data_IF_056124534354
#
_entry.id   IF_056124534354
#
_cell.length_a   1.000
_cell.length_b   1.000
_cell.length_c   1.000
_cell.angle_alpha   90.00
_cell.angle_beta   90.00
_cell.angle_gamma   90.00
#
_symmetry.space_group_name_H-M   'P 1'
#
loop_
_entity.id
_entity.type
_entity.pdbx_description
1 polymer ?
#
# COMPACT_ATOMS: atom_id res chain seq x y z
N UNK A 1 13.80 6.43 -5.96
CA UNK A 1 13.20 5.35 -6.71
C UNK A 1 14.10 4.79 -7.78
N UNK A 2 14.66 3.47 -8.13
CA UNK A 2 15.62 3.13 -8.97
C UNK A 2 15.10 2.40 -10.20
N UNK A 3 13.73 1.63 -9.83
CA UNK A 3 13.27 0.78 -10.67
C UNK A 3 13.11 1.64 -12.21
N UNK A 4 13.11 3.15 -12.60
CA UNK A 4 12.70 3.40 -13.96
C UNK A 4 13.51 2.99 -15.24
N UNK A 5 15.25 2.75 -14.03
CA UNK A 5 16.30 2.68 -15.11
C UNK A 5 16.93 1.40 -14.76
N UNK A 6 16.51 0.61 -14.20
CA UNK A 6 16.60 -0.72 -14.33
C UNK A 6 15.76 -1.75 -15.21
N UNK A 7 14.48 -0.84 -15.72
CA UNK A 7 13.35 -1.45 -16.83
C UNK A 7 13.94 -1.23 -17.89
N UNK A 8 14.20 0.53 -18.43
CA UNK A 8 15.51 0.57 -19.37
C UNK A 8 16.27 -0.19 -19.81
N UNK A 9 17.18 -0.27 -18.97
CA UNK A 9 18.12 -1.33 -18.78
C UNK A 9 18.25 -2.82 -19.42
N UNK A 10 16.97 -3.41 -19.22
CA UNK A 10 16.00 -4.86 -19.61
C UNK A 10 15.75 -4.63 -20.83
N UNK A 11 15.06 -3.63 -21.30
CA UNK A 11 14.59 -3.23 -22.66
C UNK A 11 15.78 -3.20 -23.83
N UNK A 12 17.21 -2.71 -23.58
CA UNK A 12 17.93 -2.52 -24.05
C UNK A 12 18.46 -4.01 -24.17
N UNK A 13 18.80 -4.85 -23.12
CA UNK A 13 19.26 -5.87 -22.93
C UNK A 13 18.02 -7.12 -24.25
N UNK A 14 17.13 -6.51 -23.82
CA UNK A 14 16.24 -7.62 -25.37
C UNK A 14 16.29 -7.26 -26.24
N UNK A 15 16.44 -5.55 -26.38
CA UNK A 15 16.77 -5.51 -28.19
C UNK A 15 18.35 -6.55 -28.48
N UNK A 16 19.32 -6.25 -27.85
CA UNK A 16 20.39 -7.17 -27.60
C UNK A 16 20.39 -8.66 -28.00
N UNK A 17 20.09 -9.14 -27.01
CA UNK A 17 19.51 -10.33 -27.57
C UNK A 17 18.40 -10.65 -29.09
N UNK A 18 17.70 -9.61 -29.34
CA UNK A 18 17.15 -10.03 -30.35
C UNK A 18 18.04 -9.76 -31.56
N UNK A 19 18.47 -8.85 -31.84
CA UNK A 19 19.88 -8.57 -32.61
C UNK A 19 20.98 -9.83 -32.88
N UNK A 20 21.44 -10.37 -31.92
CA UNK A 20 22.38 -11.51 -31.54
C UNK A 20 21.58 -12.51 -32.60
N UNK A 21 20.20 -12.85 -32.17
CA UNK A 21 19.23 -14.22 -32.85
C UNK A 21 19.74 -13.67 -34.07
N UNK A 22 19.15 -12.73 -34.84
CA UNK A 22 19.15 -11.89 -36.11
C UNK A 22 20.45 -12.69 -36.66
N UNK A 23 21.30 -12.13 -36.42
CA UNK A 23 22.91 -11.94 -36.56
C UNK A 23 23.53 -14.13 -36.73
N UNK A 24 22.72 -14.84 -35.22
CA UNK A 24 22.67 -15.86 -35.83
C UNK A 24 22.06 -16.75 -37.05
N UNK A 25 20.85 -16.28 -37.04
CA UNK A 25 20.29 -16.88 -38.06
C UNK A 25 20.69 -16.11 -39.63
N UNK A 26 21.42 -15.04 -39.71
CA UNK A 26 22.12 -14.97 -41.33
C UNK A 26 23.71 -15.79 -40.93
N UNK A 27 24.25 -15.74 -40.30
CA UNK A 27 25.55 -16.99 -39.78
C UNK A 27 25.14 -18.21 -40.61
N UNK A 28 24.14 -19.00 -39.88
CA UNK A 28 23.44 -20.06 -40.56
C UNK A 28 23.31 -20.39 -42.06
N UNK A 29 22.60 -19.27 -42.61
CA UNK A 29 21.86 -18.67 -43.91
C UNK A 29 22.97 -18.56 -44.61
N UNK A 30 24.09 -18.04 -43.97
CA UNK A 30 25.09 -18.25 -44.78
C UNK A 30 26.52 -19.37 -45.31
N UNK A 31 25.79 -20.48 -44.80
CA UNK A 31 26.51 -21.81 -44.46
C UNK A 31 27.51 -21.89 -43.71
N UNK A 32 27.96 -20.50 -42.49
CA UNK A 32 29.02 -20.56 -41.88
C UNK A 32 29.13 -21.27 -40.58
N UNK A 33 28.10 -21.72 -39.95
CA UNK A 33 27.93 -23.00 -39.06
C UNK A 33 26.59 -23.70 -38.93
N UNK A 34 27.23 -24.91 -38.50
CA UNK A 34 25.89 -26.06 -38.25
C UNK A 34 24.92 -25.60 -37.68
N UNK A 35 23.93 -26.39 -38.70
CA UNK A 35 22.25 -26.46 -37.67
C UNK A 35 22.65 -26.71 -36.31
N UNK A 36 23.16 -27.74 -35.71
CA UNK A 36 23.29 -28.48 -34.54
C UNK A 36 24.05 -26.69 -33.26
N UNK A 37 24.86 -26.30 -34.10
CA UNK A 37 25.42 -25.08 -33.00
C UNK A 37 24.39 -24.18 -33.04
N UNK A 38 23.22 -24.07 -34.13
CA UNK A 38 22.38 -23.07 -34.16
C UNK A 38 21.16 -23.00 -33.15
N UNK A 39 20.77 -24.45 -33.14
CA UNK A 39 19.85 -24.73 -31.97
C UNK A 39 20.31 -24.77 -30.62
N UNK A 40 21.70 -24.90 -30.30
CA UNK A 40 22.70 -24.96 -29.18
C UNK A 40 22.35 -23.39 -28.55
N UNK A 41 22.72 -22.44 -29.68
CA UNK A 41 22.56 -21.09 -29.07
C UNK A 41 21.51 -20.14 -29.27
N UNK A 42 20.29 -20.73 -29.99
CA UNK A 42 18.86 -19.91 -30.43
C UNK A 42 18.51 -20.52 -28.57
N UNK A 43 18.76 -21.66 -27.94
CA UNK A 43 18.06 -21.92 -27.00
C UNK A 43 18.19 -21.58 -25.83
N UNK A 44 19.54 -21.18 -25.80
CA UNK A 44 20.21 -20.45 -24.61
C UNK A 44 19.75 -18.77 -24.88
N UNK A 45 19.72 -18.00 -26.11
CA UNK A 45 19.22 -16.88 -26.20
C UNK A 45 17.64 -17.07 -25.62
N UNK A 46 16.89 -18.27 -25.88
CA UNK A 46 15.60 -17.78 -25.54
C UNK A 46 15.33 -17.88 -24.13
N UNK A 47 16.07 -18.73 -23.59
CA UNK A 47 16.45 -18.97 -21.95
C UNK A 47 16.90 -18.20 -21.32
N UNK A 48 17.42 -16.81 -21.60
CA UNK A 48 18.04 -15.51 -21.22
C UNK A 48 16.61 -14.37 -21.14
N UNK A 49 16.34 -14.50 -22.58
CA UNK A 49 14.94 -13.64 -22.99
C UNK A 49 13.77 -13.96 -22.09
N UNK A 50 13.93 -15.38 -21.55
CA UNK A 50 12.62 -15.75 -20.77
C UNK A 50 12.67 -15.23 -19.51
N UNK A 51 13.92 -15.20 -18.91
CA UNK A 51 14.94 -14.81 -17.65
C UNK A 51 14.12 -13.26 -17.60
N UNK A 52 14.97 -12.36 -18.47
CA UNK A 52 14.45 -10.84 -18.54
C UNK A 52 13.19 -10.36 -18.61
N UNK A 53 12.29 -11.32 -19.31
CA UNK A 53 10.60 -11.20 -19.45
C UNK A 53 10.05 -11.22 -18.04
N UNK A 54 10.47 -12.79 -17.63
CA UNK A 54 10.19 -12.88 -16.14
C UNK A 54 10.05 -11.64 -15.08
N UNK A 55 11.67 -11.47 -14.96
CA UNK A 55 11.96 -10.51 -14.07
C UNK A 55 10.97 -9.00 -14.42
N UNK A 56 11.18 -8.45 -15.68
CA UNK A 56 10.79 -7.55 -16.67
C UNK A 56 8.85 -7.40 -15.42
N UNK A 57 8.13 -8.90 -15.63
CA UNK A 57 6.75 -8.85 -15.03
C UNK A 57 6.82 -8.95 -13.49
N UNK A 58 7.96 -9.37 -13.15
CA UNK A 58 8.10 -8.78 -11.50
C UNK A 58 8.01 -7.57 -10.83
N UNK A 59 8.79 -6.83 -11.71
CA UNK A 59 9.23 -5.40 -11.33
C UNK A 59 7.88 -4.84 -11.89
N UNK A 60 6.98 -4.88 -12.64
CA UNK A 60 6.24 -4.27 -13.14
C UNK A 60 4.55 -5.00 -12.19
N UNK A 61 4.21 -6.34 -11.45
CA UNK A 61 3.82 -6.66 -10.80
C UNK A 61 4.04 -5.80 -8.94
N UNK A 62 5.27 -5.72 -8.88
CA UNK A 62 5.63 -5.03 -8.01
C UNK A 62 5.17 -3.26 -7.78
N UNK A 63 5.50 -2.64 -9.31
CA UNK A 63 5.14 -1.32 -8.96
C UNK A 63 3.65 -1.07 -9.61
N UNK A 64 2.99 -2.03 -9.70
CA UNK A 64 1.70 -2.01 -9.55
C UNK A 64 1.08 -2.22 -8.25
N UNK A 65 2.19 -3.14 -7.73
CA UNK A 65 1.41 -3.40 -6.13
C UNK A 65 1.55 -2.01 -5.32
N UNK A 66 2.85 -2.13 -4.91
CA UNK A 66 3.24 -0.31 -4.39
C UNK A 66 1.78 0.94 -4.80
N UNK A 67 1.87 0.92 -6.03
CA UNK A 67 0.71 2.10 -6.38
C UNK A 67 -0.79 1.58 -5.32
N UNK A 68 -1.10 0.87 -5.39
CA UNK A 68 -2.47 0.36 -5.09
C UNK A 68 -2.32 0.44 -3.43
N UNK A 69 -1.20 0.08 -2.77
CA UNK A 69 -0.94 0.40 -1.47
C UNK A 69 -0.61 2.10 -1.19
N UNK A 70 -0.03 2.86 -2.21
CA UNK A 70 -0.08 4.59 -1.99
C UNK A 70 -1.40 5.10 -1.96
N UNK A 71 -2.16 4.40 -2.95
CA UNK A 71 -3.40 4.88 -3.32
C UNK A 71 -4.30 4.47 -2.11
N UNK A 72 -4.09 3.58 -1.08
CA UNK A 72 -5.15 3.19 -0.08
C UNK A 72 -4.62 3.98 1.20
N UNK A 73 -3.50 4.27 0.81
CA UNK A 73 -2.94 5.14 2.45
C UNK A 73 -3.42 6.39 2.28
N UNK A 74 -3.38 6.88 1.06
CA UNK A 74 -4.21 8.04 0.28
C UNK A 74 -5.67 8.75 1.14
N UNK A 75 -6.47 7.25 0.65
CA UNK A 75 -7.80 7.32 1.41
C UNK A 75 -7.85 7.12 2.54
N UNK A 76 -7.39 6.42 3.26
CA UNK A 76 -7.07 6.34 4.83
C UNK A 76 -6.71 8.03 5.15
N UNK A 77 -6.18 8.79 4.98
CA UNK A 77 -5.70 9.93 5.37
C UNK A 77 -6.46 10.87 5.09
N UNK A 78 -7.13 10.52 4.13
CA UNK A 78 -8.31 11.72 3.14
C UNK A 78 -9.69 11.15 4.13
N UNK A 79 -9.85 10.38 4.59
CA UNK A 79 -10.86 9.85 5.97
C UNK A 79 -10.25 10.29 7.16
N UNK A 80 -9.61 10.44 7.46
CA UNK A 80 -8.57 11.18 8.92
C UNK A 80 -9.00 12.72 9.01
N UNK A 81 -8.74 13.41 7.90
CA UNK A 81 -9.09 14.75 7.69
C UNK A 81 -10.48 14.85 7.41
N UNK A 82 -11.63 13.60 7.26
CA UNK A 82 -12.93 13.88 7.15
C UNK A 82 -13.31 14.09 8.88
N UNK A 83 -12.85 13.28 9.44
CA UNK A 83 -13.44 12.76 10.26
C UNK A 83 -12.68 13.84 11.72
N UNK A 84 -11.21 14.47 11.36
CA UNK A 84 -11.00 15.27 13.05
C UNK A 84 -12.22 16.81 12.46
N UNK A 85 -12.35 17.16 11.05
CA UNK A 85 -13.15 18.12 10.32
C UNK A 85 -14.11 18.21 11.22
N UNK A 86 -15.15 16.71 11.28
CA UNK A 86 -16.38 16.22 11.85
C UNK A 86 -16.31 16.48 13.39
N UNK A 87 -15.62 16.05 13.83
CA UNK A 87 -15.15 16.24 15.67
C UNK A 87 -15.11 17.64 15.85
N UNK A 88 -14.46 17.88 15.11
CA UNK A 88 -14.36 19.77 15.58
C UNK A 88 -15.42 19.78 15.35
N UNK A 89 -16.30 20.32 14.46
CA UNK A 89 -17.73 20.39 13.91
C UNK A 89 -19.02 20.55 15.34
N UNK A 90 -18.44 19.04 15.76
CA UNK A 90 -19.33 18.31 16.96
C UNK A 90 -18.87 18.95 18.34
N UNK A 91 -17.77 19.91 18.47
CA UNK A 91 -17.55 20.29 19.73
C UNK A 91 -16.75 19.14 20.20
N UNK A 92 -15.96 18.33 20.01
CA UNK A 92 -15.66 16.73 20.45
C UNK A 92 -14.08 17.07 20.73
N UNK A 93 -13.58 17.87 19.60
CA UNK A 93 -11.98 18.35 19.47
C UNK A 93 -12.13 20.16 19.38
N UNK A 94 -10.56 20.35 20.11
CA UNK A 94 -10.38 21.57 20.07
C UNK A 94 -9.84 22.17 18.80
N UNK A 95 -10.20 23.61 18.44
CA UNK A 95 -9.58 23.61 17.15
C UNK A 95 -7.94 23.72 16.64
N UNK A 96 -7.43 24.10 18.03
CA UNK A 96 -6.07 23.81 17.85
C UNK A 96 -5.13 22.25 17.57
N UNK A 97 -6.02 21.75 18.38
CA UNK A 97 -5.41 20.17 18.30
C UNK A 97 -5.99 19.72 16.45
N UNK A 98 -7.23 20.10 15.90
CA UNK A 98 -7.94 19.90 14.87
C UNK A 98 -6.59 20.54 13.99
N UNK A 99 -5.93 21.80 14.24
CA UNK A 99 -4.94 22.30 13.24
C UNK A 99 -3.84 21.74 13.22
N UNK A 100 -3.06 21.16 14.13
CA UNK A 100 -2.07 20.58 14.36
C UNK A 100 -2.11 19.21 13.74
N UNK A 101 -3.24 18.20 13.74
CA UNK A 101 -3.63 17.01 13.58
C UNK A 101 -3.44 17.16 11.68
N UNK A 102 -4.51 18.33 11.45
CA UNK A 102 -4.52 18.13 10.30
C UNK A 102 -3.64 18.63 9.11
N UNK A 103 -2.33 19.73 9.59
CA UNK A 103 -1.57 19.63 9.57
C UNK A 103 -0.43 18.66 8.87
N UNK A 104 0.06 18.01 9.88
CA UNK A 104 0.69 16.52 9.91
C UNK A 104 0.11 15.82 8.72
N UNK A 105 -1.25 15.28 8.54
CA UNK A 105 -1.98 14.66 7.73
C UNK A 105 -2.02 14.82 6.87
N UNK A 106 -1.78 16.77 5.87
CA UNK A 106 -1.88 16.74 4.71
C UNK A 106 -0.50 17.41 4.62
N UNK A 107 0.40 16.95 5.30
CA UNK A 107 1.73 17.04 4.68
C UNK A 107 2.47 15.73 4.05
N UNK A 108 2.01 14.61 5.08
CA UNK A 108 1.95 12.74 4.59
C UNK A 108 1.39 12.88 3.23
N UNK A 109 -0.39 13.59 3.54
CA UNK A 109 -0.91 13.36 1.84
C UNK A 109 -0.08 13.77 0.69
N UNK A 110 0.41 15.53 1.06
CA UNK A 110 0.71 15.74 -0.22
C UNK A 110 2.46 15.02 -0.60
N UNK A 111 3.24 14.49 0.68
CA UNK A 111 4.53 13.34 0.43
C UNK A 111 4.26 12.12 -0.33
N UNK A 112 2.56 11.65 -0.05
CA UNK A 112 2.14 10.89 -0.97
C UNK A 112 1.99 10.53 -2.28
N UNK A 113 1.33 12.39 -2.48
CA UNK A 113 0.79 12.64 -3.79
C UNK A 113 1.48 12.84 -4.98
N UNK A 114 3.29 13.38 -4.20
CA UNK A 114 4.35 14.08 -5.17
C UNK A 114 5.16 12.61 -5.33
N UNK A 115 4.73 11.50 -5.06
CA UNK A 115 5.63 10.22 -5.06
C UNK A 115 5.11 9.77 -5.78
N UNK A 116 3.82 9.64 -5.88
CA UNK A 116 2.65 8.49 -6.31
C UNK A 116 2.42 9.00 -7.87
N UNK A 117 2.81 10.46 -7.62
CA UNK A 117 1.94 11.36 -9.48
C UNK A 117 2.82 12.32 -9.87
N UNK A 118 3.95 11.55 -10.33
CA UNK A 118 4.59 12.03 -11.29
C UNK A 118 3.73 12.27 -12.90
N UNK A 119 3.19 13.68 -12.84
CA UNK A 119 2.76 14.09 -13.66
C UNK A 119 1.60 13.45 -14.39
N UNK A 120 0.44 13.16 -14.03
CA UNK A 120 -1.05 13.22 -15.19
C UNK A 120 -1.30 14.72 -14.50
N UNK A 121 -1.27 15.73 -15.67
CA UNK A 121 -2.05 17.21 -15.57
C UNK A 121 -3.77 16.87 -15.51
N UNK A 122 -4.23 16.91 -14.04
CA UNK A 122 -5.58 17.82 -14.40
C UNK A 122 -5.68 18.26 -12.90
N UNK A 123 -5.62 19.25 -12.21
CA UNK A 123 -6.50 20.22 -11.95
C UNK A 123 -7.81 20.26 -11.74
N UNK A 124 -7.92 20.12 -10.24
CA UNK A 124 -9.31 20.03 -9.36
C UNK A 124 -9.21 19.73 -8.11
N UNK A 125 -7.88 20.49 -7.30
CA UNK A 125 -7.87 20.70 -5.60
C UNK A 125 -8.06 22.41 -5.53
N UNK A 126 -9.05 23.20 -6.30
CA UNK A 126 -8.90 24.76 -5.86
C UNK A 126 -10.77 24.58 -6.01
N UNK A 127 -11.44 23.83 -5.20
CA UNK A 127 -12.75 24.25 -5.07
C UNK A 127 -13.17 23.88 -3.45
N UNK A 128 -12.61 23.23 -2.10
CA UNK A 128 -13.08 22.70 -1.02
C UNK A 128 -12.39 23.60 -0.50
N UNK A 129 -12.55 24.83 0.09
CA UNK A 129 -12.12 26.02 1.19
C UNK A 129 -13.40 27.54 0.75
N UNK A 130 -14.10 27.29 -0.10
CA UNK A 130 -14.74 28.60 -0.37
C UNK A 130 -16.02 28.16 -0.51
N UNK A 131 -16.96 28.15 0.29
CA UNK A 131 -18.37 28.21 0.41
C UNK A 131 -18.79 28.79 1.76
N UNK A 132 -18.56 30.03 2.30
CA UNK A 132 -19.54 30.51 3.31
C UNK A 132 -20.50 30.76 2.72
N UNK A 133 -21.57 30.26 2.07
CA UNK A 133 -23.22 30.69 2.68
C UNK A 133 -23.73 29.82 2.15
N UNK A 134 -24.19 29.08 2.45
CA UNK A 134 -26.10 28.10 3.19
C UNK A 134 -26.28 28.79 4.58
N UNK A 135 -27.50 30.17 3.90
CA UNK A 135 -28.62 30.63 4.48
C UNK A 135 -29.45 29.69 5.37
N UNK A 136 -29.26 29.63 6.88
CA UNK A 136 -30.15 28.96 7.64
C UNK A 136 -30.85 30.18 8.43
N UNK A 137 -32.47 30.40 8.67
CA UNK A 137 -32.94 31.40 9.01
C UNK A 137 -32.67 32.09 10.27
N UNK A 138 -32.25 32.68 11.09
CA UNK A 138 -32.23 32.88 12.62
C UNK A 138 -34.04 33.37 12.97
N UNK A 139 -34.24 32.68 13.79
CA UNK A 139 -35.81 32.98 14.81
C UNK A 139 -34.82 33.14 15.94
N UNK A 140 -35.11 34.11 16.23
CA UNK A 140 -34.67 34.87 17.94
C UNK A 140 -35.25 34.81 19.23
N UNK A 141 -34.58 34.57 20.38
CA UNK A 141 -34.85 34.75 21.86
C UNK A 141 -35.64 34.29 22.66
N UNK A 142 -35.42 33.66 23.30
CA UNK A 142 -36.05 33.93 24.44
C UNK A 142 -37.49 32.89 25.46
N UNK A 143 -36.89 32.14 26.42
CA UNK A 143 -37.45 32.84 27.73
C UNK A 143 -36.80 31.58 29.10
N UNK A 144 -36.37 32.19 30.04
CA UNK A 144 -36.13 31.35 31.56
C UNK A 144 -37.64 30.68 32.15
N UNK A 145 -37.16 29.46 32.18
CA UNK A 145 -37.41 28.90 33.09
C UNK A 145 -37.13 27.94 33.93
N UNK A 146 -37.15 28.22 35.29
CA UNK A 146 -36.39 26.89 36.59
C UNK A 146 -37.13 25.79 36.94
N UNK A 147 -36.96 24.85 36.85
CA UNK A 147 -37.52 23.81 37.88
C UNK A 147 -36.29 22.92 38.61
N UNK A 148 -36.30 22.78 39.84
CA UNK A 148 -35.60 21.94 40.57
C UNK A 148 -36.54 20.07 40.53
N UNK A 149 -35.52 18.88 40.65
CA UNK A 149 -36.06 17.86 40.67
C UNK A 149 -35.09 16.81 40.91
N UNK A 150 -35.44 16.38 41.27
CA UNK A 150 -34.20 14.90 42.69
C UNK A 150 -34.86 14.13 41.96
N UNK A 151 -34.05 12.85 41.59
CA UNK A 151 -34.54 11.37 41.92
C UNK A 151 -32.97 10.37 41.29
N UNK A 152 -32.64 9.61 41.92
CA UNK A 152 -31.80 8.25 41.71
C UNK A 152 -32.22 7.21 41.18
N UNK A 153 -31.67 6.70 39.99
CA UNK A 153 -31.69 5.47 40.00
C UNK A 153 -30.19 5.19 38.54
N UNK A 154 -28.93 4.51 38.66
CA UNK A 154 -28.61 3.28 39.34
C UNK A 154 -29.57 2.33 37.66
N UNK A 155 -28.92 2.07 36.40
CA UNK A 155 -28.60 0.42 36.29
C UNK A 155 -27.60 0.70 34.43
N UNK A 156 -26.82 -0.09 34.99
CA UNK A 156 -26.28 -0.64 33.59
C UNK A 156 -26.80 -1.33 32.17
N UNK A 157 -26.26 -0.70 31.08
CA UNK A 157 -26.41 -1.83 30.30
C UNK A 157 -25.00 -1.09 28.81
N UNK A 158 -24.16 -2.36 29.19
CA UNK A 158 -23.21 -2.32 27.88
C UNK A 158 -23.92 -3.03 26.77
N UNK A 159 -24.31 -2.43 25.99
CA UNK A 159 -25.00 -3.13 24.93
C UNK A 159 -24.01 -3.21 24.18
N UNK A 160 -22.94 -4.22 23.84
CA UNK A 160 -22.42 -4.84 22.76
C UNK A 160 -22.75 -4.86 21.07
N UNK A 161 -21.91 -4.54 20.66
CA UNK A 161 -22.65 -4.89 19.07
C UNK A 161 -22.17 -5.73 18.42
N UNK A 162 -22.61 -7.11 18.50
CA UNK A 162 -22.35 -8.37 17.62
C UNK A 162 -21.93 -8.42 16.80
N UNK A 163 -21.34 -9.55 16.72
CA UNK A 163 -20.29 -10.21 15.93
C UNK A 163 -19.93 -9.72 14.45
N UNK A 164 -19.17 -9.66 14.00
CA UNK A 164 -18.18 -9.40 12.56
C UNK A 164 -17.46 -10.62 12.79
N UNK A 165 -17.63 -11.92 11.45
CA UNK A 165 -17.04 -12.66 11.62
C UNK A 165 -15.79 -12.34 10.96
N UNK A 166 -14.59 -11.73 12.01
CA UNK A 166 -13.26 -11.57 12.14
C UNK A 166 -12.51 -13.33 11.72
N UNK A 167 -12.06 -13.79 10.55
CA UNK A 167 -11.05 -14.27 10.92
C UNK A 167 -9.82 -13.79 11.51
N UNK A 168 -9.74 -14.26 12.81
CA UNK A 168 -8.99 -14.09 14.11
C UNK A 168 -7.35 -13.61 13.54
N UNK A 169 -6.23 -13.15 12.70
CA UNK A 169 -5.61 -12.93 12.52
C UNK A 169 -4.83 -14.04 13.27
N UNK A 170 -4.17 -14.72 13.02
CA UNK A 170 -3.20 -15.96 13.52
C UNK A 170 -1.67 -16.18 12.75
N UNK A 171 -0.72 -16.23 13.59
CA UNK A 171 0.59 -16.54 13.27
C UNK A 171 0.49 -17.61 11.71
N UNK A 172 1.19 -17.29 10.70
CA UNK A 172 1.35 -17.68 9.50
C UNK A 172 3.11 -17.99 9.31
N UNK A 173 4.15 -18.62 10.23
CA UNK A 173 5.17 -18.93 10.08
C UNK A 173 5.50 -19.86 9.45
N UNK A 174 6.29 -19.23 8.14
CA UNK A 174 7.32 -20.20 7.63
C UNK A 174 7.93 -21.48 8.18
N UNK A 175 8.28 -20.60 8.94
CA UNK A 175 9.30 -22.18 9.70
C UNK A 175 8.50 -23.03 11.01
N UNK A 176 7.07 -22.50 10.94
CA UNK A 176 6.61 -22.99 12.27
C UNK A 176 5.19 -22.88 11.57
N UNK A 177 4.62 -23.80 10.59
CA UNK A 177 3.34 -24.05 10.20
C UNK A 177 2.18 -23.96 10.98
N UNK A 178 1.92 -24.74 11.83
CA UNK A 178 1.22 -24.96 12.71
C UNK A 178 0.91 -24.46 13.69
N UNK A 179 1.39 -22.82 13.89
CA UNK A 179 1.53 -21.73 14.82
C UNK A 179 -0.01 -20.99 14.64
N UNK A 180 -0.65 -21.30 15.76
CA UNK A 180 -2.56 -20.84 15.53
C UNK A 180 -2.62 -19.46 16.72
N UNK A 181 -1.63 -18.65 17.31
CA UNK A 181 -1.30 -17.82 17.64
C UNK A 181 -2.04 -17.03 17.36
N UNK A 182 -2.55 -15.92 18.19
CA UNK A 182 -3.44 -14.66 17.20
C UNK A 182 -2.75 -13.57 18.08
N UNK A 183 -1.35 -13.60 18.65
CA UNK A 183 -0.48 -12.60 19.61
C UNK A 183 0.41 -12.10 18.12
N UNK A 184 -0.02 -11.52 17.26
CA UNK A 184 0.55 -11.25 16.19
C UNK A 184 1.55 -9.84 16.68
N UNK A 185 3.08 -10.02 16.39
CA UNK A 185 4.07 -8.98 17.10
C UNK A 185 4.09 -8.18 15.52
N UNK A 186 4.74 -8.75 14.56
CA UNK A 186 4.89 -7.87 13.64
C UNK A 186 4.25 -8.78 11.98
N UNK A 187 4.78 -8.60 10.48
CA UNK A 187 4.29 -9.52 9.50
C UNK A 187 5.87 -9.10 8.73
N UNK A 188 6.35 -10.15 8.29
CA UNK A 188 7.24 -10.32 6.91
C UNK A 188 6.97 -10.68 6.12
N UNK A 189 7.47 -10.64 4.84
CA UNK A 189 7.69 -10.58 3.37
C UNK A 189 8.58 -11.92 3.23
N UNK A 190 7.55 -12.68 2.81
CA UNK A 190 7.88 -14.23 2.51
C UNK A 190 7.19 -14.98 1.42
N UNK A 191 7.97 -15.43 0.20
CA UNK A 191 7.58 -16.00 -1.06
C UNK A 191 6.32 -14.96 -1.38
N UNK A 192 6.70 -13.70 -1.74
CA UNK A 192 5.61 -12.84 -2.02
C UNK A 192 4.60 -12.69 -1.76
N UNK A 193 4.56 -12.65 0.04
CA UNK A 193 3.09 -12.23 0.84
C UNK A 193 3.47 -12.11 1.27
N UNK A 194 3.19 -10.74 2.12
CA UNK A 194 2.67 -10.65 3.67
C UNK A 194 2.52 -11.56 4.90
N UNK A 195 3.04 -12.15 5.66
CA UNK A 195 2.42 -13.66 6.65
C UNK A 195 2.38 -12.51 7.51
N UNK A 196 1.55 -13.00 9.10
CA UNK A 196 1.74 -12.63 10.28
C UNK A 196 2.43 -13.12 11.05
N UNK A 197 3.31 -12.77 12.01
CA UNK A 197 4.38 -13.50 12.92
C UNK A 197 4.02 -13.06 14.55
N UNK A 198 3.62 -14.59 15.24
CA UNK A 198 3.58 -14.19 16.55
C UNK A 198 4.65 -13.87 17.63
N UNK A 199 4.12 -13.07 18.92
CA UNK A 199 6.03 -12.41 19.68
C UNK A 199 6.72 -13.99 20.11
N UNK A 200 5.74 -15.03 19.91
CA UNK A 200 6.80 -16.42 20.73
C UNK A 200 7.57 -16.64 19.06
N UNK A 201 7.20 -16.52 17.89
CA UNK A 201 7.62 -17.27 16.61
C UNK A 201 8.63 -16.19 16.85
N UNK A 202 8.73 -14.48 16.50
CA UNK A 202 9.03 -13.66 16.19
C UNK A 202 10.77 -13.72 17.09
N UNK A 203 10.55 -14.10 18.68
CA UNK A 203 11.43 -14.22 19.35
C UNK A 203 12.27 -15.34 19.29
N UNK A 204 12.03 -16.31 18.82
CA UNK A 204 12.85 -17.32 18.46
C UNK A 204 13.45 -17.31 16.95
N UNK A 205 12.75 -16.51 16.19
CA UNK A 205 13.64 -16.14 15.17
C UNK A 205 14.27 -15.05 15.07
N UNK A 206 14.11 -13.86 15.85
CA UNK A 206 15.78 -12.81 16.37
C UNK A 206 16.41 -13.52 17.29
N UNK A 207 16.37 -14.54 17.88
CA UNK A 207 17.55 -15.65 18.34
C UNK A 207 18.38 -16.05 17.75
N UNK A 208 18.06 -16.26 16.31
CA UNK A 208 18.68 -17.11 15.33
C UNK A 208 19.33 -16.40 14.49
N UNK A 209 20.72 -16.67 13.86
CA UNK A 209 21.18 -15.80 12.62
C UNK A 209 20.47 -16.84 11.44
N UNK A 210 19.63 -16.29 10.97
CA UNK A 210 18.85 -16.37 9.53
C UNK A 210 19.29 -15.13 8.76
N UNK A 211 20.57 -15.67 7.85
CA UNK A 211 20.02 -14.83 6.61
C UNK A 211 19.14 -14.85 5.24
N UNK A 212 18.89 -13.95 5.14
CA UNK A 212 17.64 -14.12 3.94
C UNK A 212 18.42 -14.20 2.71
N UNK A 213 18.73 -15.48 1.87
CA UNK A 213 19.70 -15.85 1.63
C UNK A 213 19.79 -14.97 0.34
N UNK A 214 20.89 -14.68 -0.28
CA UNK A 214 21.51 -14.03 -1.51
C UNK A 214 21.00 -14.33 -2.78
#
# INVERSE_FOLDING_TARGET
>A
MVLPKTVEHLDIELASLKKRKDVLAALFNDGKISSDTVILLSKRLDETETVINRLKQSLADERDFWKQITLEGIKILESFLVEFKLLNLLGEMDEGKWQDLSETVYSGLNALKSEGVAKSSEKNTNQILNQKSLIYPSKTSANAAKNRGRSKSSSNNSSQPSKMDSSVLHCMNPWKPNCERTDIELSIYYNGRFIPICRECWKEISEKDMEWST
#
